data_IF_735317375619
#
_entry.id   IF_735317375619
#
_cell.length_a   1.000
_cell.length_b   1.000
_cell.length_c   1.000
_cell.angle_alpha   90.00
_cell.angle_beta   90.00
_cell.angle_gamma   90.00
#
_symmetry.space_group_name_H-M   'P 1'
#
loop_
_entity.id
_entity.type
_entity.pdbx_description
1 polymer ?
#
# COMPACT_ATOMS: atom_id res chain seq x y z
N UNK A 1 -7.43 -26.24 11.31
CA UNK A 1 -8.66 -25.65 10.61
C UNK A 1 -7.71 -25.30 9.51
N UNK A 2 -7.97 -26.30 8.48
CA UNK A 2 -6.83 -25.40 7.33
C UNK A 2 -7.61 -24.40 6.39
N UNK A 3 -7.38 -22.66 6.88
CA UNK A 3 -8.04 -21.92 6.27
C UNK A 3 -7.16 -21.65 5.18
N UNK A 4 -7.41 -21.38 4.15
CA UNK A 4 -6.45 -21.06 2.94
C UNK A 4 -6.77 -19.38 3.03
N UNK A 5 -5.46 -18.69 3.22
CA UNK A 5 -5.34 -17.34 2.81
C UNK A 5 -6.11 -16.91 1.91
N UNK A 6 -6.90 -15.69 2.08
CA UNK A 6 -7.60 -14.84 1.11
C UNK A 6 -6.34 -14.26 -0.09
N UNK A 7 -6.04 -14.33 -1.33
CA UNK A 7 -5.03 -13.50 -1.86
C UNK A 7 -6.06 -13.07 -3.05
N UNK A 8 -5.57 -11.31 -2.85
CA UNK A 8 -6.07 -10.43 -3.77
C UNK A 8 -4.70 -9.48 -4.55
N UNK A 9 -5.17 -9.35 -5.50
CA UNK A 9 -4.19 -8.79 -6.68
C UNK A 9 -4.74 -7.59 -6.71
N UNK A 10 -3.90 -6.53 -6.34
CA UNK A 10 -4.14 -4.85 -6.65
C UNK A 10 -3.07 -4.60 -7.48
N UNK A 11 -3.65 -3.53 -8.44
CA UNK A 11 -2.44 -3.21 -9.25
C UNK A 11 -3.37 -1.68 -9.68
N UNK A 12 -2.77 -0.79 -10.35
CA UNK A 12 -2.26 0.96 -10.22
C UNK A 12 -1.32 1.16 -11.46
N UNK A 13 -1.87 2.16 -12.38
CA UNK A 13 -0.23 2.93 -12.84
C UNK A 13 0.63 3.55 -12.58
N UNK A 14 0.07 3.71 -11.23
CA UNK A 14 1.26 4.49 -10.36
C UNK A 14 0.58 3.92 -8.48
N UNK A 15 1.85 4.38 -7.87
CA UNK A 15 1.77 4.06 -6.13
C UNK A 15 2.54 4.74 -5.93
N UNK A 16 1.86 4.92 -4.50
CA UNK A 16 3.09 6.03 -3.55
C UNK A 16 2.68 5.52 -1.79
N UNK A 17 3.66 5.12 -1.89
CA UNK A 17 3.74 4.51 -0.11
C UNK A 17 4.91 5.30 0.45
N UNK A 18 4.53 6.41 1.16
CA UNK A 18 5.36 7.17 1.48
C UNK A 18 5.79 7.23 2.70
N UNK A 19 7.62 7.26 2.59
CA UNK A 19 8.77 6.85 3.74
C UNK A 19 8.50 8.29 4.14
N UNK A 20 8.13 7.86 6.20
CA UNK A 20 7.98 8.95 7.22
C UNK A 20 9.31 9.30 7.59
N UNK A 21 10.45 9.26 6.98
CA UNK A 21 11.23 10.28 7.10
C UNK A 21 11.70 11.00 5.64
N UNK A 22 10.97 11.17 4.97
CA UNK A 22 11.70 12.00 4.19
C UNK A 22 9.65 12.78 3.50
N UNK A 23 9.90 13.60 4.54
CA UNK A 23 8.29 14.58 4.54
C UNK A 23 8.20 15.41 3.56
N UNK A 24 9.40 16.70 3.15
CA UNK A 24 9.59 17.49 2.19
C UNK A 24 9.05 17.08 1.09
N UNK A 25 9.74 16.13 0.18
CA UNK A 25 9.31 15.69 -0.82
C UNK A 25 9.10 14.03 -0.77
N UNK A 26 8.27 14.22 -1.18
CA UNK A 26 7.25 12.51 -0.87
C UNK A 26 7.90 11.56 -1.46
N UNK A 27 8.69 10.65 -1.00
CA UNK A 27 9.83 9.41 -1.54
C UNK A 27 8.61 7.58 -1.18
N UNK A 28 8.51 7.14 -2.81
CA UNK A 28 7.21 5.99 -1.73
C UNK A 28 8.52 4.92 -1.66
N UNK A 29 8.16 3.50 -0.62
CA UNK A 29 8.57 3.00 -0.36
C UNK A 29 8.55 2.09 -1.78
N UNK A 30 9.58 1.32 -1.97
CA UNK A 30 9.50 0.16 -3.40
C UNK A 30 8.46 -1.04 -3.43
N UNK A 31 7.65 -1.54 -2.21
CA UNK A 31 6.71 -1.78 -1.90
C UNK A 31 5.26 -1.52 -0.99
N UNK A 32 4.38 -2.07 -1.02
CA UNK A 32 3.29 -1.35 -0.59
C UNK A 32 4.17 -2.44 1.39
N UNK A 33 3.51 -1.21 2.48
CA UNK A 33 3.66 -1.33 3.76
C UNK A 33 2.66 -2.29 4.07
N UNK A 34 2.42 -2.94 4.80
CA UNK A 34 1.26 -4.01 5.69
C UNK A 34 0.79 -3.17 6.08
N UNK A 35 0.87 -2.07 6.59
CA UNK A 35 -0.40 -0.98 6.98
C UNK A 35 -1.51 -0.41 5.34
N UNK A 36 -0.78 0.03 4.15
CA UNK A 36 -1.03 0.13 2.97
C UNK A 36 -1.53 -0.69 2.67
N UNK A 37 -1.13 -2.38 2.51
CA UNK A 37 -2.12 -3.39 2.15
C UNK A 37 -3.34 -3.56 3.02
N UNK A 38 -2.83 -3.72 4.20
CA UNK A 38 -3.93 -3.81 4.98
C UNK A 38 -5.14 -2.58 4.87
N UNK A 39 -5.00 -1.58 4.25
CA UNK A 39 -5.83 -0.25 4.08
C UNK A 39 -6.56 -0.72 2.53
N UNK A 40 -5.97 -1.16 1.89
CA UNK A 40 -6.29 -1.96 0.69
C UNK A 40 -7.60 -3.10 1.01
N UNK A 41 -7.38 -3.57 1.48
CA UNK A 41 -8.39 -5.09 1.84
C UNK A 41 -9.51 -4.31 3.06
N UNK A 42 -9.40 -3.45 4.01
CA UNK A 42 -10.16 -2.96 4.90
C UNK A 42 -11.07 -2.08 3.76
N UNK A 43 -10.88 -1.69 2.45
CA UNK A 43 -11.31 -0.42 1.43
C UNK A 43 -12.48 -1.79 0.61
N UNK A 44 -12.07 -3.10 0.66
CA UNK A 44 -12.89 -4.12 -0.01
C UNK A 44 -13.96 -4.38 0.64
N UNK A 45 -13.56 -4.64 1.99
CA UNK A 45 -14.80 -5.11 3.07
C UNK A 45 -13.81 -5.23 4.46
N UNK A 46 -14.63 -4.15 5.43
CA UNK A 46 -14.19 -3.98 6.67
C UNK A 46 -15.24 -4.39 7.76
N UNK A 47 -15.18 -4.70 8.56
CA UNK A 47 -16.24 -4.50 10.34
C UNK A 47 -15.49 -4.96 11.12
N UNK A 48 -16.46 -4.14 12.48
CA UNK A 48 -15.69 -3.85 13.93
C UNK A 48 -15.18 -5.01 14.35
N UNK A 49 -15.82 -5.90 14.32
CA UNK A 49 -15.60 -7.77 15.03
C UNK A 49 -14.28 -8.25 14.28
N UNK A 50 -13.49 -7.78 13.14
CA UNK A 50 -12.55 -8.37 12.53
C UNK A 50 -11.17 -7.20 11.93
N UNK A 51 -10.22 -7.70 12.26
CA UNK A 51 -8.97 -7.05 11.55
C UNK A 51 -8.79 -7.61 10.75
N UNK A 52 -8.09 -7.42 9.30
CA UNK A 52 -6.80 -7.64 8.36
C UNK A 52 -5.64 -8.12 8.72
N UNK A 53 -5.07 -9.28 8.76
CA UNK A 53 -3.08 -9.50 8.92
C UNK A 53 -2.61 -10.07 7.48
N UNK A 54 -2.23 -8.83 7.36
CA UNK A 54 -1.20 -9.48 5.80
C UNK A 54 -0.23 -10.22 6.28
N UNK A 55 -0.24 -11.28 5.54
CA UNK A 55 0.85 -12.32 6.05
C UNK A 55 1.70 -12.58 4.99
N UNK A 56 1.57 -12.05 3.39
CA UNK A 56 2.40 -11.50 2.63
C UNK A 56 2.17 -10.94 1.56
N UNK A 57 3.42 -10.37 1.17
CA UNK A 57 2.90 -9.99 -0.07
C UNK A 57 3.81 -9.57 -1.48
N UNK A 58 3.35 -10.00 -2.82
CA UNK A 58 4.02 -10.94 -3.77
C UNK A 58 4.55 -9.52 -4.75
N UNK A 59 5.44 -9.51 -5.17
CA UNK A 59 5.42 -7.83 -6.22
C UNK A 59 5.49 -8.90 -7.58
N UNK A 60 4.32 -8.54 -8.30
CA UNK A 60 4.32 -9.37 -10.11
C UNK A 60 5.33 -8.35 -11.02
N UNK A 61 5.30 -7.02 -11.10
CA UNK A 61 5.97 -6.30 -11.74
C UNK A 61 7.71 -5.32 -10.98
N UNK A 62 8.72 -5.22 -12.14
CA UNK A 62 9.72 -4.36 -11.83
C UNK A 62 9.06 -3.13 -11.00
N UNK A 63 10.58 -3.24 -10.01
CA UNK A 63 9.97 -1.84 -9.22
C UNK A 63 10.58 -0.47 -9.97
N UNK A 64 9.70 0.75 -10.01
CA UNK A 64 10.09 1.73 -11.22
C UNK A 64 9.79 3.05 -10.48
N UNK A 65 10.45 3.92 -10.58
CA UNK A 65 9.93 5.30 -10.09
C UNK A 65 10.04 6.82 -10.92
N UNK A 66 8.77 7.14 -10.36
CA UNK A 66 8.60 8.78 -11.07
C UNK A 66 8.11 9.74 -10.86
N UNK A 67 9.04 10.75 -10.91
CA UNK A 67 8.86 12.25 -10.14
C UNK A 67 7.56 12.98 -10.54
N UNK A 68 7.01 13.68 -9.98
CA UNK A 68 5.78 14.36 -10.15
C UNK A 68 5.90 15.92 -8.88
N UNK A 69 6.09 16.82 -9.91
CA UNK A 69 5.78 18.48 -9.46
C UNK A 69 4.21 18.53 -9.00
N UNK A 70 4.24 18.45 -7.75
CA UNK A 70 2.59 18.87 -7.17
C UNK A 70 2.62 19.98 -6.15
N UNK A 71 1.78 21.48 -6.52
CA UNK A 71 1.54 22.41 -6.15
C UNK A 71 0.65 21.67 -4.64
N UNK A 72 1.07 21.91 -3.91
CA UNK A 72 0.45 21.11 -2.20
C UNK A 72 0.17 22.53 -1.83
N UNK A 73 -1.01 22.92 -0.83
CA UNK A 73 -1.13 23.64 0.36
C UNK A 73 -0.36 23.65 1.44
N UNK A 74 0.46 24.52 2.17
CA UNK A 74 1.27 24.61 2.97
C UNK A 74 0.33 24.02 4.53
N UNK A 75 0.54 22.98 5.10
CA UNK A 75 -0.38 22.40 5.95
C UNK A 75 0.88 22.65 7.63
#
# INVERSE_FOLDING_TARGET
MDLVPLAVRVWGEYACFTRPDMKVERVSYAVPTPSGARGMLEAIFWKPEFHWVVLETRVHRPIGYASFLRNEVQS
#
